data_IF_511539176311
#
_entry.id   IF_511539176311
#
_cell.length_a   1.000
_cell.length_b   1.000
_cell.length_c   1.000
_cell.angle_alpha   90.00
_cell.angle_beta   90.00
_cell.angle_gamma   90.00
#
_symmetry.space_group_name_H-M   'P 1'
#
loop_
_entity.id
_entity.type
_entity.pdbx_description
1 polymer ?
#
# COMPACT_ATOMS: atom_id res chain seq x y z
N UNK A 1 -0.36 33.38 -23.75
CA UNK A 1 -1.49 34.18 -24.46
C UNK A 1 -1.06 35.12 -25.92
N UNK A 2 -0.54 35.66 -25.67
CA UNK A 2 0.56 36.55 -26.93
C UNK A 2 1.14 35.44 -27.57
N UNK A 3 2.16 34.86 -27.20
CA UNK A 3 3.09 33.64 -27.80
C UNK A 3 1.98 32.62 -28.82
N UNK A 4 1.00 32.44 -28.55
CA UNK A 4 -0.22 31.63 -29.30
C UNK A 4 -0.74 32.14 -30.47
N UNK A 5 -1.16 33.70 -29.80
CA UNK A 5 -1.46 35.17 -31.37
C UNK A 5 -0.90 35.13 -32.43
N UNK A 6 0.54 35.13 -31.47
CA UNK A 6 1.79 35.50 -32.90
C UNK A 6 2.47 33.82 -33.45
N UNK A 7 1.66 33.03 -32.91
CA UNK A 7 2.25 31.78 -33.38
C UNK A 7 1.47 31.10 -34.46
N UNK A 8 -0.23 32.06 -34.29
CA UNK A 8 -1.37 32.16 -35.19
C UNK A 8 -1.31 33.39 -36.23
N UNK A 9 0.03 33.92 -36.46
CA UNK A 9 -0.02 34.47 -37.62
C UNK A 9 -0.11 36.59 -37.31
N UNK A 10 -0.31 36.86 -35.96
CA UNK A 10 -1.02 37.95 -35.62
C UNK A 10 0.49 38.80 -35.32
N UNK A 11 0.01 40.03 -35.61
CA UNK A 11 1.59 40.70 -35.19
C UNK A 11 2.03 41.14 -33.58
N UNK A 12 2.75 41.12 -33.31
CA UNK A 12 3.19 41.32 -31.95
C UNK A 12 2.95 42.65 -31.32
N UNK A 13 2.74 43.83 -32.08
CA UNK A 13 2.26 44.91 -31.70
C UNK A 13 0.76 45.12 -31.27
N UNK A 14 0.02 44.72 -32.31
CA UNK A 14 -1.22 44.46 -31.91
C UNK A 14 -1.83 43.39 -30.81
N UNK A 15 -1.18 42.19 -31.14
CA UNK A 15 -1.04 41.42 -29.35
C UNK A 15 -1.49 42.27 -28.19
N UNK A 16 0.32 43.12 -28.20
CA UNK A 16 0.75 43.72 -27.09
C UNK A 16 -0.40 44.97 -26.66
N UNK A 17 -1.13 45.27 -27.92
CA UNK A 17 -2.12 46.73 -27.28
C UNK A 17 -3.60 46.28 -27.19
N UNK A 18 -3.80 45.20 -27.55
CA UNK A 18 -5.00 44.88 -27.37
C UNK A 18 -4.61 44.15 -25.68
N UNK A 19 -3.76 43.46 -25.31
CA UNK A 19 -3.35 43.05 -23.96
C UNK A 19 -3.13 43.81 -22.70
N UNK A 20 -2.74 45.07 -23.20
CA UNK A 20 -2.51 45.70 -22.20
C UNK A 20 -1.08 46.18 -21.86
N UNK A 21 -0.55 45.37 -22.45
CA UNK A 21 1.17 44.87 -22.20
C UNK A 21 2.60 45.92 -23.02
N UNK A 22 3.29 46.35 -22.45
CA UNK A 22 4.10 47.05 -23.53
C UNK A 22 4.70 46.20 -24.01
N UNK A 23 5.49 45.81 -25.24
CA UNK A 23 6.47 45.78 -26.24
C UNK A 23 7.74 44.97 -25.80
N UNK A 24 8.19 45.76 -25.09
CA UNK A 24 9.40 45.83 -23.92
C UNK A 24 8.89 44.95 -22.91
N UNK A 25 8.03 45.30 -22.40
CA UNK A 25 7.90 44.16 -21.25
C UNK A 25 7.70 42.41 -21.76
N UNK A 26 7.36 42.51 -22.73
CA UNK A 26 6.34 41.32 -23.39
C UNK A 26 8.25 40.56 -23.95
N UNK A 27 8.87 41.63 -24.54
CA UNK A 27 10.32 40.84 -25.03
C UNK A 27 10.96 40.43 -23.57
N UNK A 28 11.07 41.03 -22.62
CA UNK A 28 12.05 40.96 -21.49
C UNK A 28 11.31 40.03 -21.49
N UNK A 29 9.82 39.45 -20.97
CA UNK A 29 9.59 38.42 -20.31
C UNK A 29 9.94 37.12 -21.66
N UNK A 30 9.75 36.77 -22.48
CA UNK A 30 10.49 36.34 -23.51
C UNK A 30 11.62 35.87 -23.33
N UNK A 31 12.59 36.62 -23.11
CA UNK A 31 14.08 36.88 -23.12
C UNK A 31 14.61 35.95 -21.52
N UNK A 32 13.45 36.05 -20.74
CA UNK A 32 13.82 35.71 -18.84
C UNK A 32 14.02 34.13 -18.83
N UNK A 33 14.88 34.14 -18.25
CA UNK A 33 15.51 32.66 -18.47
C UNK A 33 14.61 32.07 -17.37
N UNK A 34 14.43 30.82 -17.51
CA UNK A 34 13.19 30.27 -16.42
C UNK A 34 14.14 29.94 -15.06
N UNK A 35 12.84 30.48 -14.21
CA UNK A 35 13.36 30.92 -12.97
C UNK A 35 13.80 29.46 -12.14
N UNK A 36 14.84 29.19 -11.10
CA UNK A 36 14.99 28.39 -10.13
C UNK A 36 13.45 27.54 -9.54
N UNK A 37 12.58 28.38 -8.95
CA UNK A 37 11.46 27.53 -8.46
C UNK A 37 10.93 27.22 -9.65
N UNK A 38 10.63 27.41 -11.30
CA UNK A 38 9.83 26.83 -12.11
C UNK A 38 10.91 25.63 -12.44
N UNK A 39 12.18 25.69 -12.77
CA UNK A 39 13.03 24.17 -12.85
C UNK A 39 12.42 23.37 -12.00
N UNK A 40 12.82 23.67 -10.87
CA UNK A 40 12.44 22.64 -9.60
C UNK A 40 10.94 22.34 -9.84
N UNK A 41 10.16 23.01 -9.94
CA UNK A 41 8.59 22.70 -10.57
C UNK A 41 8.68 21.68 -11.37
N UNK A 42 9.53 21.69 -12.23
CA UNK A 42 9.50 20.83 -13.69
C UNK A 42 9.98 19.41 -13.37
N UNK A 43 11.21 19.68 -12.92
CA UNK A 43 11.97 18.48 -12.28
C UNK A 43 10.97 17.67 -11.55
N UNK A 44 10.27 18.00 -10.39
CA UNK A 44 9.00 17.31 -9.52
C UNK A 44 8.33 17.07 -10.22
N UNK A 45 7.50 17.08 -10.97
CA UNK A 45 6.43 16.93 -12.10
C UNK A 45 7.09 15.96 -12.28
N UNK A 46 7.83 15.42 -13.42
CA UNK A 46 9.04 14.62 -13.85
C UNK A 46 8.83 13.16 -12.79
N UNK A 47 9.13 14.28 -11.69
CA UNK A 47 9.06 12.14 -10.63
C UNK A 47 8.01 12.09 -10.00
N UNK A 48 7.04 12.89 -10.08
CA UNK A 48 5.60 13.03 -9.46
C UNK A 48 4.48 11.60 -10.96
N UNK A 49 5.49 12.03 -11.89
CA UNK A 49 4.92 10.79 -13.22
C UNK A 49 5.58 9.70 -13.03
N UNK A 50 6.85 9.95 -12.96
CA UNK A 50 7.85 7.92 -13.05
C UNK A 50 7.05 7.26 -11.16
N UNK A 51 6.30 7.86 -10.03
CA UNK A 51 5.88 7.38 -9.14
C UNK A 51 4.53 7.07 -9.64
N UNK A 52 3.55 7.80 -9.82
CA UNK A 52 2.26 7.75 -10.59
C UNK A 52 2.28 6.37 -11.35
N UNK A 53 3.29 6.18 -12.34
CA UNK A 53 3.66 5.03 -13.12
C UNK A 53 3.98 3.78 -12.52
N UNK A 54 5.13 3.59 -11.53
CA UNK A 54 5.50 3.17 -10.85
C UNK A 54 4.21 2.30 -9.68
N UNK A 55 3.54 3.23 -9.19
CA UNK A 55 2.56 3.00 -8.62
C UNK A 55 1.18 2.42 -9.08
N UNK A 56 1.10 1.88 -10.89
CA UNK A 56 -0.11 1.21 -11.63
C UNK A 56 -0.62 2.87 -11.92
N UNK A 57 -0.69 3.47 -11.57
CA UNK A 57 -1.74 4.83 -11.33
C UNK A 57 -2.40 4.88 -10.15
N UNK A 58 -2.01 4.21 -9.53
CA UNK A 58 -3.05 4.37 -8.12
C UNK A 58 -2.81 5.59 -6.91
N UNK A 59 -1.79 6.02 -6.70
CA UNK A 59 -1.63 7.29 -6.11
C UNK A 59 -1.97 8.25 -6.17
N UNK A 60 -2.71 8.97 -4.78
CA UNK A 60 -2.91 10.21 -4.50
C UNK A 60 -1.73 11.14 -4.72
N UNK A 61 -1.92 12.27 -4.42
CA UNK A 61 -1.08 13.16 -3.67
C UNK A 61 -0.17 12.87 -1.71
N UNK A 62 -0.81 12.11 -1.02
CA UNK A 62 -0.62 11.93 0.45
C UNK A 62 0.47 10.63 -0.06
N UNK A 63 0.39 9.99 -0.87
CA UNK A 63 1.47 8.83 -1.51
C UNK A 63 2.50 9.10 -1.93
N UNK A 64 2.33 9.80 -2.86
CA UNK A 64 3.31 10.15 -3.91
C UNK A 64 3.93 11.61 -3.46
N UNK A 65 3.40 12.29 -2.08
CA UNK A 65 4.30 12.99 -1.12
C UNK A 65 5.26 11.82 -0.61
N UNK A 66 4.57 11.31 0.43
CA UNK A 66 5.27 9.99 1.59
C UNK A 66 6.63 9.53 0.52
N UNK A 67 6.42 9.31 -1.10
CA UNK A 67 7.78 8.61 -2.00
C UNK A 67 8.56 9.63 -1.83
N UNK A 68 8.25 10.43 -2.34
CA UNK A 68 9.13 12.20 -2.64
C UNK A 68 9.87 12.42 -1.31
N UNK A 69 8.79 12.57 0.14
CA UNK A 69 9.57 12.93 1.05
C UNK A 69 10.11 11.85 2.23
N UNK A 70 9.92 10.65 2.05
CA UNK A 70 10.53 9.37 3.24
C UNK A 70 11.17 8.43 1.70
N UNK A 71 10.95 8.38 1.08
CA UNK A 71 11.51 7.31 0.13
C UNK A 71 12.42 7.81 -0.86
N UNK A 72 12.30 9.23 -1.38
CA UNK A 72 13.47 9.72 -1.85
C UNK A 72 14.07 11.04 -1.24
N UNK A 73 13.91 10.73 0.04
CA UNK A 73 14.28 12.15 1.03
C UNK A 73 14.37 13.30 0.42
N UNK A 74 13.11 13.55 -0.63
CA UNK A 74 13.32 15.34 -1.40
C UNK A 74 12.03 16.07 -0.66
N UNK A 75 12.91 17.25 -0.18
CA UNK A 75 11.87 17.95 1.09
C UNK A 75 10.58 18.82 0.14
N UNK A 76 9.30 18.81 0.52
CA UNK A 76 8.73 19.00 -0.28
C UNK A 76 7.28 19.22 0.22
N UNK A 77 6.35 20.21 0.27
CA UNK A 77 4.60 20.19 0.94
C UNK A 77 3.84 19.48 0.08
N UNK A 78 3.05 18.90 0.78
CA UNK A 78 1.92 18.31 0.14
C UNK A 78 1.00 18.96 -0.86
N UNK A 79 0.48 20.67 -0.19
CA UNK A 79 0.13 21.83 -1.23
C UNK A 79 0.96 21.32 -2.44
N UNK A 80 2.58 21.66 -2.47
CA UNK A 80 3.03 21.56 -3.73
C UNK A 80 2.45 20.03 -4.93
N UNK A 81 2.81 19.29 -4.52
CA UNK A 81 2.49 18.31 -5.00
C UNK A 81 1.23 17.72 -5.02
N UNK A 82 0.29 18.26 -4.58
CA UNK A 82 -1.22 17.74 -4.99
C UNK A 82 -1.71 19.09 -6.14
N UNK A 83 -0.81 20.60 -5.87
CA UNK A 83 -0.90 21.40 -6.93
C UNK A 83 -0.42 20.85 -8.77
N UNK A 84 1.05 19.90 -8.55
CA UNK A 84 1.70 19.40 -9.62
C UNK A 84 1.27 18.81 -9.93
N UNK A 85 0.37 17.65 -9.25
CA UNK A 85 -0.50 16.78 -9.70
C UNK A 85 -1.39 17.38 -10.89
N UNK A 86 -2.20 18.42 -10.08
CA UNK A 86 -3.42 19.10 -10.88
C UNK A 86 -3.18 19.43 -11.78
N UNK A 87 -1.80 20.27 -12.24
CA UNK A 87 -1.51 20.55 -13.31
C UNK A 87 -1.17 20.01 -14.56
N UNK A 88 -0.53 18.85 -13.98
CA UNK A 88 0.02 18.03 -14.87
C UNK A 88 -1.13 16.52 -15.26
N UNK A 89 -2.42 16.99 -14.88
CA UNK A 89 -3.53 16.00 -15.35
C UNK A 89 -3.58 15.01 -14.17
N UNK A 90 -2.81 14.07 -13.38
CA UNK A 90 -2.37 13.72 -12.85
C UNK A 90 -3.57 12.90 -10.85
N UNK A 91 -4.34 12.35 -11.25
CA UNK A 91 -5.14 11.87 -10.24
C UNK A 91 -4.87 10.24 -9.77
N UNK A 92 -5.17 10.22 -8.84
CA UNK A 92 -4.97 9.12 -8.08
C UNK A 92 -6.21 8.23 -7.96
N UNK A 93 -6.80 6.96 -7.62
CA UNK A 93 -7.75 6.23 -7.79
C UNK A 93 -8.72 6.51 -6.34
N UNK A 94 -10.07 6.78 -7.12
CA UNK A 94 -11.26 7.35 -5.61
C UNK A 94 -11.04 6.22 -4.88
N UNK A 95 -11.17 6.24 -3.54
CA UNK A 95 -11.40 5.28 -2.70
C UNK A 95 -12.79 4.59 -3.06
N UNK A 96 -13.24 3.99 -1.78
CA UNK A 96 -14.51 3.38 -2.04
C UNK A 96 -15.14 4.70 -1.59
N UNK A 97 -16.85 4.49 -1.76
CA UNK A 97 -17.80 4.99 -1.31
C UNK A 97 -18.19 5.13 0.18
N UNK A 98 -17.60 6.18 0.80
CA UNK A 98 -17.97 5.37 2.12
C UNK A 98 -19.13 5.79 2.74
N UNK A 99 -20.00 4.62 2.71
CA UNK A 99 -21.42 4.46 3.17
C UNK A 99 -21.31 4.43 4.58
N UNK A 100 -22.13 5.80 5.25
CA UNK A 100 -22.45 6.17 6.53
C UNK A 100 -23.46 4.65 7.00
N UNK A 101 -22.28 3.51 7.52
CA UNK A 101 -23.57 2.25 8.19
C UNK A 101 -23.99 2.82 9.86
N UNK A 102 -25.09 3.13 9.65
CA UNK A 102 -25.88 3.13 11.05
C UNK A 102 -25.07 2.35 12.06
N UNK A 103 -24.55 2.82 13.22
CA UNK A 103 -24.30 2.15 14.36
C UNK A 103 -25.45 1.33 14.76
N UNK A 104 -25.16 -0.16 14.57
CA UNK A 104 -25.71 -1.63 15.27
C UNK A 104 -25.51 -1.28 16.77
N UNK A 105 -26.22 -1.94 17.52
CA UNK A 105 -26.60 -2.04 18.88
C UNK A 105 -25.53 -3.31 18.95
N UNK A 106 -24.71 -2.92 20.18
CA UNK A 106 -23.29 -4.11 20.48
C UNK A 106 -24.25 -5.13 20.86
N UNK A 107 -24.34 -6.62 20.57
CA UNK A 107 -24.51 -7.96 20.56
C UNK A 107 -23.38 -8.99 20.96
N UNK A 108 -22.92 -9.18 22.07
CA UNK A 108 -22.48 -10.13 22.37
C UNK A 108 -20.63 -10.07 22.76
N UNK A 109 -20.15 -10.94 23.70
CA UNK A 109 -18.93 -10.72 23.91
C UNK A 109 -17.90 -11.24 22.97
N UNK A 110 -17.02 -10.23 22.53
CA UNK A 110 -15.74 -9.55 21.69
C UNK A 110 -14.78 -9.83 22.37
N UNK A 111 -13.82 -11.74 21.80
CA UNK A 111 -12.65 -11.08 23.08
C UNK A 111 -11.42 -10.45 22.39
N UNK A 112 -11.48 -9.96 21.18
CA UNK A 112 -10.84 -8.64 20.66
C UNK A 112 -11.01 -7.88 21.22
N UNK A 113 -12.48 -7.35 21.58
CA UNK A 113 -12.91 -5.90 22.18
C UNK A 113 -12.62 -4.56 21.43
N UNK A 114 -12.92 -5.31 20.01
CA UNK A 114 -12.42 -4.01 19.05
C UNK A 114 -10.98 -3.46 18.72
N UNK A 115 -10.21 -3.99 19.56
CA UNK A 115 -9.19 -3.39 19.74
C UNK A 115 -8.25 -4.12 18.69
N UNK A 116 -8.61 -3.40 17.44
CA UNK A 116 -7.37 -4.18 16.22
C UNK A 116 -6.13 -3.77 16.07
N UNK A 117 -5.83 -2.46 16.80
CA UNK A 117 -4.84 -2.13 16.61
C UNK A 117 -3.93 -2.75 17.68
N UNK A 118 -2.91 -3.53 17.23
CA UNK A 118 -2.15 -4.33 18.15
C UNK A 118 -0.39 -3.80 17.90
N UNK A 119 0.14 -4.14 19.22
CA UNK A 119 1.46 -3.14 19.07
C UNK A 119 2.71 -3.91 19.15
N UNK A 120 2.49 -4.99 18.74
CA UNK A 120 3.57 -6.28 18.36
C UNK A 120 3.34 -6.94 17.29
N UNK A 121 4.01 -7.54 16.53
CA UNK A 121 3.93 -8.65 15.36
C UNK A 121 3.36 -10.09 16.58
N UNK A 122 2.66 -10.74 15.26
CA UNK A 122 2.05 -12.01 14.98
C UNK A 122 1.23 -12.00 16.82
N UNK A 123 0.56 -10.86 17.19
CA UNK A 123 -0.47 -11.23 18.34
C UNK A 123 -1.90 -11.69 17.70
N UNK A 124 -2.19 -11.10 16.47
CA UNK A 124 -3.54 -10.82 15.93
C UNK A 124 -3.05 -11.40 14.35
N UNK A 125 -3.79 -12.40 13.77
CA UNK A 125 -3.75 -12.64 12.46
C UNK A 125 -5.57 -12.70 12.43
N UNK A 126 -5.82 -11.79 10.74
CA UNK A 126 -7.27 -11.79 10.74
C UNK A 126 -7.12 -12.20 8.99
N UNK A 127 -8.18 -13.23 8.57
CA UNK A 127 -8.43 -13.86 7.61
C UNK A 127 -9.85 -13.84 7.12
N UNK A 128 -9.62 -14.08 5.66
CA UNK A 128 -11.09 -13.67 4.89
C UNK A 128 -10.79 -14.51 3.37
N UNK A 129 -11.89 -14.36 2.83
CA UNK A 129 -11.86 -15.02 1.56
C UNK A 129 -12.54 -14.09 0.42
N UNK A 130 -12.21 -14.00 -0.24
CA UNK A 130 -12.70 -13.03 -1.65
C UNK A 130 -12.87 -13.90 -2.98
N UNK A 131 -14.28 -13.50 -3.93
CA UNK A 131 -14.04 -14.24 -4.69
C UNK A 131 -14.06 -12.83 -6.17
N UNK A 132 -13.81 -13.48 -7.21
CA UNK A 132 -13.71 -12.48 -8.46
C UNK A 132 -13.45 -13.80 -9.85
N UNK A 133 -14.87 -13.29 -10.61
CA UNK A 133 -15.20 -13.78 -11.99
C UNK A 133 -14.31 -13.75 -12.96
N UNK A 134 -14.00 -14.87 -13.81
CA UNK A 134 -13.38 -15.04 -14.89
C UNK A 134 -14.01 -15.51 -15.85
N UNK A 135 -13.80 -15.18 -17.46
CA UNK A 135 -14.34 -15.40 -18.72
C UNK A 135 -14.81 -17.66 -18.19
N UNK A 136 -13.14 -17.76 -17.38
CA UNK A 136 -13.28 -19.68 -16.98
C UNK A 136 -14.13 -19.87 -15.93
N UNK A 137 -14.70 -19.39 -15.09
CA UNK A 137 -15.40 -18.90 -13.86
C UNK A 137 -15.17 -18.44 -12.77
N UNK A 138 -15.42 -19.01 -11.60
CA UNK A 138 -14.48 -18.02 -10.34
C UNK A 138 -13.45 -18.33 -9.61
N UNK A 139 -12.81 -17.61 -9.14
CA UNK A 139 -11.88 -17.61 -8.55
C UNK A 139 -11.15 -17.16 -7.00
N UNK A 140 -11.22 -18.02 -6.20
CA UNK A 140 -11.58 -17.77 -4.88
C UNK A 140 -9.93 -17.25 -3.94
N UNK A 141 -10.01 -16.31 -3.65
CA UNK A 141 -8.21 -16.32 -2.85
C UNK A 141 -8.86 -15.50 -1.13
N UNK A 142 -8.01 -16.96 -0.57
CA UNK A 142 -7.92 -16.68 0.99
C UNK A 142 -6.38 -16.12 1.54
N UNK A 143 -6.78 -15.14 2.42
CA UNK A 143 -5.60 -14.06 2.83
C UNK A 143 -5.45 -14.09 4.61
N UNK A 144 -4.52 -14.18 4.74
CA UNK A 144 -3.67 -13.75 5.98
C UNK A 144 -3.17 -12.83 6.61
N UNK A 145 -3.88 -11.61 7.51
CA UNK A 145 -3.13 -10.38 7.52
C UNK A 145 -2.74 -9.94 8.59
N UNK A 146 -1.24 -9.77 8.93
CA UNK A 146 -1.04 -9.60 10.35
C UNK A 146 -1.66 -8.51 10.90
N UNK A 147 -2.47 -8.19 11.85
CA UNK A 147 -3.44 -6.56 12.05
C UNK A 147 -1.91 -5.79 12.78
N UNK A 148 -1.00 -6.02 13.08
CA UNK A 148 0.02 -5.15 13.48
C UNK A 148 0.90 -4.32 11.89
N UNK A 149 1.40 -5.00 10.95
CA UNK A 149 2.32 -4.64 10.26
C UNK A 149 1.59 -4.50 9.23
N UNK A 150 0.06 -5.03 8.85
CA UNK A 150 -0.97 -5.06 7.51
C UNK A 150 -0.80 -5.80 6.81
N UNK A 151 0.72 -6.36 7.16
CA UNK A 151 0.86 -7.24 5.59
C UNK A 151 0.02 -8.63 5.74
N UNK A 152 0.25 -8.76 4.38
CA UNK A 152 -0.67 -10.29 3.94
C UNK A 152 0.73 -10.97 4.16
N UNK A 153 0.52 -12.17 5.39
CA UNK A 153 1.63 -13.08 5.61
C UNK A 153 1.53 -14.41 5.10
N UNK A 154 0.03 -14.42 4.56
CA UNK A 154 -0.06 -16.15 3.90
C UNK A 154 -1.22 -15.70 2.86
N UNK A 155 -1.29 -16.80 1.92
CA UNK A 155 -2.59 -16.52 0.91
C UNK A 155 -2.38 -17.78 0.19
N UNK A 156 -4.17 -18.11 -0.42
CA UNK A 156 -4.40 -19.27 -1.51
C UNK A 156 -5.22 -18.73 -2.22
N UNK A 157 -5.29 -19.37 -3.47
CA UNK A 157 -6.41 -19.39 -4.81
C UNK A 157 -6.19 -20.72 -5.03
N UNK A 158 -7.76 -20.53 -5.45
CA UNK A 158 -8.16 -22.09 -5.92
C UNK A 158 -9.29 -21.53 -6.73
N UNK A 159 -10.11 -22.49 -7.37
CA UNK A 159 -11.71 -22.26 -8.30
C UNK A 159 -12.09 -22.52 -7.27
N UNK A 160 -12.32 -23.16 -5.97
CA UNK A 160 -13.20 -23.82 -5.08
C UNK A 160 -12.75 -23.35 -3.73
N UNK A 161 -13.91 -22.72 -2.89
CA UNK A 161 -13.98 -22.20 -1.99
C UNK A 161 -14.36 -23.36 -0.82
N UNK A 162 -13.41 -24.16 -0.72
CA UNK A 162 -13.52 -24.98 0.03
C UNK A 162 -12.58 -25.06 1.78
N UNK A 163 -12.81 -25.74 2.46
CA UNK A 163 -11.86 -25.63 3.88
C UNK A 163 -10.15 -25.60 3.32
N UNK A 164 -9.62 -26.74 2.26
CA UNK A 164 -8.51 -26.55 1.73
C UNK A 164 -7.95 -25.10 1.63
N UNK A 165 -8.61 -24.54 1.19
CA UNK A 165 -7.95 -23.19 0.39
C UNK A 165 -7.46 -22.11 1.81
N UNK A 166 -8.33 -22.43 2.15
CA UNK A 166 -8.56 -21.25 3.70
C UNK A 166 -7.11 -22.40 4.79
N UNK A 167 -7.04 -23.45 4.78
CA UNK A 167 -5.71 -24.09 5.39
C UNK A 167 -4.85 -24.00 5.08
N UNK A 168 -4.71 -24.01 3.31
CA UNK A 168 -3.17 -23.40 2.43
C UNK A 168 -2.77 -22.17 2.61
N UNK A 169 -3.71 -21.16 3.12
CA UNK A 169 -3.17 -19.62 3.43
C UNK A 169 -2.90 -19.64 4.94
N UNK A 170 -3.23 -19.97 5.90
CA UNK A 170 -3.22 -20.50 7.30
C UNK A 170 -1.58 -21.49 7.23
N UNK A 171 -1.33 -22.59 6.44
CA UNK A 171 -0.10 -23.09 6.68
C UNK A 171 1.29 -22.06 6.36
N UNK A 172 0.97 -21.26 4.86
CA UNK A 172 1.93 -20.61 4.42
C UNK A 172 2.06 -19.29 5.51
N UNK A 173 1.11 -18.97 6.07
CA UNK A 173 1.47 -17.93 7.25
C UNK A 173 2.10 -18.80 8.39
N UNK A 174 1.75 -19.69 8.61
CA UNK A 174 2.69 -20.32 10.35
C UNK A 174 3.84 -20.48 9.55
N UNK A 175 4.09 -21.04 8.42
CA UNK A 175 5.67 -21.51 7.85
C UNK A 175 6.60 -19.88 7.44
N UNK A 176 5.68 -19.32 7.40
CA UNK A 176 6.36 -17.67 7.16
C UNK A 176 6.84 -17.16 8.43
N UNK A 177 6.19 -16.90 9.59
CA UNK A 177 6.16 -16.53 10.57
C UNK A 177 6.79 -17.67 12.14
N UNK A 178 6.58 -18.62 11.92
CA UNK A 178 6.88 -19.52 13.32
C UNK A 178 6.30 -18.40 14.71
N UNK A 179 5.04 -18.41 14.35
CA UNK A 179 4.31 -17.62 15.93
C UNK A 179 5.08 -18.22 16.90
N UNK A 180 5.15 -17.55 18.10
CA UNK A 180 4.92 -17.83 19.23
C UNK A 180 3.81 -18.43 19.63
N UNK A 181 3.71 -19.28 20.89
CA UNK A 181 2.43 -19.79 21.01
C UNK A 181 1.40 -18.61 21.71
N UNK A 182 -0.08 -18.39 21.85
CA UNK A 182 -0.76 -17.86 22.56
C UNK A 182 -0.97 -16.56 21.55
N UNK A 183 -0.76 -16.63 19.91
CA UNK A 183 -1.46 -15.47 19.13
C UNK A 183 -2.30 -15.81 18.84
N UNK A 184 -3.49 -15.04 18.13
CA UNK A 184 -5.01 -15.04 17.81
C UNK A 184 -5.05 -15.09 16.26
N UNK A 185 -5.90 -16.70 15.93
CA UNK A 185 -6.25 -16.06 14.32
C UNK A 185 -7.69 -16.02 14.37
N UNK A 186 -8.04 -14.23 13.88
CA UNK A 186 -9.80 -14.26 13.83
C UNK A 186 -9.90 -14.23 12.21
N UNK A 187 -11.46 -14.90 12.36
CA UNK A 187 -12.16 -15.33 11.16
C UNK A 187 -13.67 -14.76 11.24
N UNK A 188 -14.20 -14.64 10.35
CA UNK A 188 -15.81 -14.71 10.03
C UNK A 188 -16.23 -16.33 10.35
N UNK A 189 -17.53 -16.31 10.92
CA UNK A 189 -18.55 -17.60 11.14
C UNK A 189 -18.27 -18.38 9.79
N UNK A 190 -17.97 -18.30 8.71
CA UNK A 190 -17.61 -18.91 7.43
C UNK A 190 -17.49 -20.56 7.61
N UNK A 191 -18.61 -21.22 7.12
CA UNK A 191 -17.96 -22.24 7.09
C UNK A 191 -16.90 -23.52 6.98
N UNK A 192 -16.05 -22.72 5.82
CA UNK A 192 -14.94 -23.33 5.67
C UNK A 192 -13.84 -22.52 7.15
N UNK A 193 -13.97 -21.53 7.74
CA UNK A 193 -13.40 -21.36 8.93
C UNK A 193 -13.62 -21.76 10.31
N UNK A 194 -14.85 -22.23 10.39
CA UNK A 194 -15.15 -23.06 11.64
C UNK A 194 -14.69 -24.53 11.19
N UNK A 195 -14.80 -25.17 10.23
CA UNK A 195 -14.35 -26.88 10.21
C UNK A 195 -13.39 -27.44 10.90
N UNK A 196 -13.57 -28.01 11.42
CA UNK A 196 -12.41 -29.20 12.51
C UNK A 196 -11.11 -29.03 11.90
N UNK A 197 -10.78 -29.03 10.57
CA UNK A 197 -9.27 -28.87 9.70
C UNK A 197 -8.62 -27.83 10.39
N UNK A 198 -9.41 -26.59 9.72
CA UNK A 198 -8.56 -25.14 10.16
C UNK A 198 -8.59 -25.02 11.66
N UNK A 199 -9.49 -25.42 12.77
CA UNK A 199 -9.32 -24.99 13.80
C UNK A 199 -8.35 -25.81 14.55
N UNK A 200 -7.75 -27.19 14.33
CA UNK A 200 -6.58 -28.18 14.19
C UNK A 200 -5.29 -27.39 13.93
N UNK A 201 -5.57 -27.31 13.05
CA UNK A 201 -4.37 -26.12 12.19
C UNK A 201 -3.58 -25.06 13.25
N UNK A 202 -4.83 -24.07 13.58
CA UNK A 202 -4.53 -22.95 14.04
C UNK A 202 -4.07 -23.39 15.87
N UNK A 203 -5.12 -24.48 16.50
CA UNK A 203 -4.85 -24.98 17.67
C UNK A 203 -2.49 -25.88 18.09
N UNK A 204 -2.78 -26.00 16.42
CA UNK A 204 -1.24 -27.63 16.39
C UNK A 204 -0.36 -26.76 16.26
N UNK A 205 -0.57 -25.15 15.65
CA UNK A 205 0.50 -24.05 15.82
C UNK A 205 0.43 -23.06 16.96
N UNK A 206 0.29 -23.07 18.17
CA UNK A 206 -0.23 -23.11 19.85
C UNK A 206 -1.06 -21.80 19.60
N UNK A 207 -1.62 -21.42 18.32
CA UNK A 207 -2.47 -20.38 18.07
C UNK A 207 -4.05 -20.48 18.77
N UNK A 208 -4.68 -19.36 18.84
CA UNK A 208 -5.72 -19.36 19.23
C UNK A 208 -7.05 -18.99 18.50
N UNK A 209 -8.08 -19.53 18.15
CA UNK A 209 -8.82 -19.59 17.38
C UNK A 209 -10.32 -18.05 17.64
N UNK A 210 -10.19 -17.57 17.04
CA UNK A 210 -11.44 -16.58 17.15
C UNK A 210 -12.37 -16.35 16.29
N UNK A 211 -13.66 -16.10 16.56
CA UNK A 211 -14.71 -15.55 15.43
C UNK A 211 -15.49 -15.01 15.93
N UNK A 212 -16.01 -13.88 14.83
CA UNK A 212 -16.66 -12.69 14.96
C UNK A 212 -18.29 -13.39 15.09
N UNK A 213 -18.82 -12.13 16.07
CA UNK A 213 -20.16 -12.70 16.15
C UNK A 213 -20.83 -12.65 14.62
N UNK A 214 -22.44 -13.19 14.59
CA UNK A 214 -23.18 -13.68 13.41
C UNK A 214 -23.57 -12.28 13.09
N UNK A 215 -22.86 -11.43 12.56
CA UNK A 215 -24.33 -10.25 11.93
C UNK A 215 -22.92 -9.10 12.31
N UNK A 216 -22.01 -8.89 12.34
CA UNK A 216 -21.13 -7.86 12.83
C UNK A 216 -19.94 -7.73 12.22
N UNK A 217 -20.25 -7.20 10.77
CA UNK A 217 -19.48 -6.54 9.46
C UNK A 217 -18.21 -5.90 10.34
N UNK A 218 -18.27 -4.91 11.30
CA UNK A 218 -17.07 -4.54 12.09
C UNK A 218 -15.95 -5.55 12.41
N UNK A 219 -16.26 -6.77 12.29
CA UNK A 219 -15.09 -7.71 13.05
C UNK A 219 -14.01 -8.02 12.10
N UNK A 220 -14.33 -7.32 10.82
CA UNK A 220 -12.83 -8.21 9.58
C UNK A 220 -12.49 -6.71 9.06
N UNK A 221 -12.92 -5.17 9.16
CA UNK A 221 -12.93 -4.42 8.64
C UNK A 221 -11.59 -4.06 8.34
N UNK A 222 -10.08 -4.87 8.70
CA UNK A 222 -9.08 -4.94 8.00
C UNK A 222 -9.21 -5.42 6.39
N UNK A 223 -9.46 -6.76 6.87
CA UNK A 223 -9.86 -7.42 5.56
C UNK A 223 -10.44 -7.17 4.41
N UNK A 224 -11.20 -6.47 4.67
CA UNK A 224 -12.42 -5.34 4.36
C UNK A 224 -11.49 -4.27 3.39
N UNK A 225 -10.69 -3.92 4.33
CA UNK A 225 -9.72 -2.76 3.67
C UNK A 225 -9.18 -3.03 2.91
N UNK A 226 -8.62 -4.34 3.00
CA UNK A 226 -7.49 -4.70 2.42
C UNK A 226 -8.28 -5.86 0.79
N UNK A 227 -9.10 -5.84 0.45
CA UNK A 227 -10.19 -6.55 -0.47
C UNK A 227 -10.27 -5.33 -1.05
N UNK A 228 -11.23 -4.10 -0.32
CA UNK A 228 -11.79 -2.73 -1.14
C UNK A 228 -10.18 -2.06 -1.88
N UNK A 229 -8.95 -2.14 -1.58
CA UNK A 229 -7.92 -1.85 -1.88
C UNK A 229 -7.72 -2.78 -3.50
N UNK A 230 -7.67 -4.23 -3.32
CA UNK A 230 -7.30 -5.19 -4.07
C UNK A 230 -8.45 -4.87 -5.16
N UNK A 231 -9.46 -4.70 -5.08
CA UNK A 231 -10.90 -4.58 -6.11
C UNK A 231 -10.43 -3.26 -6.98
N UNK A 232 -10.20 -2.34 -6.18
CA UNK A 232 -10.09 -0.97 -6.96
C UNK A 232 -8.83 -1.20 -7.77
N UNK A 233 -7.40 -1.53 -7.07
CA UNK A 233 -6.71 -0.79 -7.69
C UNK A 233 -5.72 -1.97 -8.64
N UNK A 234 -6.16 -3.24 -8.72
CA UNK A 234 -5.61 -4.51 -9.88
C UNK A 234 -7.35 -4.93 -10.11
N UNK A 235 -8.35 -5.19 -9.63
CA UNK A 235 -9.59 -6.72 -9.76
C UNK A 235 -10.80 -5.54 -10.84
N UNK A 236 -10.79 -4.45 -10.42
CA UNK A 236 -12.30 -3.78 -11.18
C UNK A 236 -11.10 -3.27 -12.77
N UNK A 237 -9.82 -3.19 -12.59
CA UNK A 237 -9.11 -2.47 -13.78
C UNK A 237 -9.29 -2.78 -15.36
N UNK A 238 -9.48 -4.38 -15.52
CA UNK A 238 -9.83 -4.99 -16.71
C UNK A 238 -10.96 -6.15 -16.48
N UNK A 239 -11.32 -6.54 -17.42
CA UNK A 239 -11.83 -8.01 -17.18
C UNK A 239 -11.21 -9.31 -17.55
N UNK A 240 -10.98 -10.37 -16.70
CA UNK A 240 -9.62 -11.31 -16.75
C UNK A 240 -10.52 -12.59 -17.42
N UNK A 241 -9.36 -12.86 -18.41
CA UNK A 241 -10.30 -14.08 -19.51
C UNK A 241 -9.92 -15.77 -18.83
N UNK A 242 -8.72 -15.46 -18.01
CA UNK A 242 -8.70 -16.94 -17.78
C UNK A 242 -8.15 -16.79 -16.21
N UNK A 243 -8.40 -17.92 -15.34
CA UNK A 243 -8.08 -18.34 -13.80
C UNK A 243 -6.52 -17.90 -13.84
N UNK A 244 -5.52 -18.46 -14.64
CA UNK A 244 -4.23 -18.34 -14.55
C UNK A 244 -3.83 -16.98 -14.27
N UNK A 245 -3.67 -16.05 -15.53
CA UNK A 245 -4.23 -14.66 -15.86
C UNK A 245 -4.35 -13.63 -14.49
N UNK A 246 -5.42 -14.46 -13.79
CA UNK A 246 -5.63 -13.81 -12.30
C UNK A 246 -4.79 -13.76 -11.51
N UNK A 247 -4.70 -15.03 -11.15
CA UNK A 247 -3.90 -16.09 -10.36
C UNK A 247 -2.72 -15.20 -10.09
N UNK A 248 -2.02 -15.23 -11.11
CA UNK A 248 -0.60 -14.31 -11.28
C UNK A 248 -0.78 -12.68 -11.02
N UNK A 249 -1.80 -12.35 -11.57
CA UNK A 249 -2.09 -10.62 -10.96
C UNK A 249 -2.03 -10.69 -9.61
N UNK A 250 -3.07 -11.18 -8.75
CA UNK A 250 -2.96 -11.22 -7.60
C UNK A 250 -1.80 -11.69 -6.60
N UNK A 251 -1.20 -12.67 -7.38
CA UNK A 251 0.38 -13.18 -6.58
C UNK A 251 1.11 -11.45 -6.68
N UNK A 252 1.28 -11.31 -7.80
CA UNK A 252 1.82 -9.68 -8.15
C UNK A 252 1.74 -8.91 -7.17
N UNK A 253 0.28 -8.77 -6.91
CA UNK A 253 -0.30 -7.70 -6.39
C UNK A 253 -0.03 -8.32 -4.88
N UNK A 254 -0.09 -8.66 -4.24
CA UNK A 254 -0.02 -8.89 -2.60
C UNK A 254 1.83 -8.90 -2.49
N UNK A 255 2.15 -9.97 -3.26
CA UNK A 255 3.82 -10.24 -2.71
C UNK A 255 4.91 -9.10 -3.68
N UNK A 256 4.51 -8.36 -4.62
CA UNK A 256 5.14 -7.48 -5.20
C UNK A 256 4.82 -5.74 -4.99
N UNK A 257 3.29 -5.76 -5.24
CA UNK A 257 2.89 -4.25 -4.51
C UNK A 257 2.30 -4.28 -3.30
N UNK A 258 1.67 -4.83 -2.75
CA UNK A 258 0.85 -4.30 -1.68
C UNK A 258 1.90 -4.69 -0.50
N UNK A 259 2.80 -5.64 -0.51
CA UNK A 259 3.87 -5.73 0.87
C UNK A 259 4.51 -4.71 1.02
N UNK A 260 5.49 -4.66 -0.38
CA UNK A 260 6.52 -3.71 -0.85
C UNK A 260 6.62 -2.79 -0.82
N UNK A 261 5.58 -2.25 -1.74
CA UNK A 261 5.53 -1.04 -2.33
C UNK A 261 4.77 -0.03 -1.96
N UNK A 262 3.35 -0.62 -1.70
CA UNK A 262 1.99 -0.07 -1.45
C UNK A 262 2.23 1.00 -0.06
N UNK A 263 2.43 2.35 -0.06
CA UNK A 263 2.18 3.03 0.95
C UNK A 263 0.57 2.98 1.71
N UNK A 264 1.12 2.79 3.48
CA UNK A 264 0.01 2.68 4.03
C UNK A 264 -0.22 3.80 5.45
N UNK A 265 -1.34 4.45 4.81
CA UNK A 265 -1.69 5.66 5.70
C UNK A 265 -2.26 5.78 7.09
N UNK A 266 -2.23 4.38 7.95
CA UNK A 266 -2.56 3.92 8.68
C UNK A 266 -0.68 3.32 9.54
N UNK A 267 0.42 3.39 8.74
CA UNK A 267 1.54 2.61 9.04
C UNK A 267 2.10 4.13 8.92
N UNK A 268 1.95 5.09 8.85
CA UNK A 268 2.72 6.78 9.12
C UNK A 268 3.31 6.61 7.24
N UNK A 269 2.89 6.21 6.36
CA UNK A 269 3.08 5.90 5.18
C UNK A 269 4.70 4.68 4.87
N UNK A 270 4.48 4.29 5.70
CA UNK A 270 5.85 2.69 5.20
C UNK A 270 4.68 2.02 4.93
N UNK A 271 5.72 1.11 4.25
CA UNK A 271 5.05 -0.30 3.59
C UNK A 271 4.96 -1.52 4.54
N UNK A 272 4.05 -2.21 4.20
CA UNK A 272 4.06 -3.49 5.69
C UNK A 272 4.97 -4.05 5.39
N UNK A 273 5.89 -4.05 4.64
CA UNK A 273 6.97 -5.10 4.93
C UNK A 273 7.92 -4.12 5.55
N UNK A 274 8.16 -3.04 5.10
CA UNK A 274 9.35 -2.08 5.95
C UNK A 274 8.65 -1.79 7.47
N UNK A 275 7.51 -1.59 7.68
CA UNK A 275 7.00 -1.77 8.82
C UNK A 275 7.57 -3.23 9.75
N UNK A 276 7.28 -4.10 9.16
CA UNK A 276 7.51 -5.38 9.66
C UNK A 276 8.92 -5.70 10.13
N UNK A 277 9.80 -5.30 9.29
CA UNK A 277 11.10 -5.40 9.74
C UNK A 277 11.65 -5.01 10.62
N UNK A 278 11.02 -3.09 10.52
CA UNK A 278 11.61 -2.08 11.61
C UNK A 278 10.77 -2.46 13.49
N UNK A 279 9.62 -3.58 12.96
CA UNK A 279 9.15 -3.71 14.55
C UNK A 279 9.92 -5.26 14.71
N UNK A 280 10.52 -5.95 13.58
CA UNK A 280 10.90 -7.11 14.22
C UNK A 280 12.38 -6.89 14.65
N UNK A 281 12.83 -5.40 14.17
CA UNK A 281 14.06 -5.47 14.85
C UNK A 281 14.22 -4.56 16.11
N UNK A 282 13.32 -4.05 16.52
CA UNK A 282 13.01 -2.98 17.85
C UNK A 282 12.59 -4.62 18.72
N UNK A 283 12.20 -5.65 18.54
CA UNK A 283 11.93 -6.83 19.41
C UNK A 283 13.31 -7.08 19.76
N UNK A 284 14.45 -7.76 18.94
CA UNK A 284 15.48 -8.45 19.04
C UNK A 284 16.34 -7.32 19.79
N UNK A 285 16.09 -6.25 19.68
CA UNK A 285 17.04 -5.02 20.60
C UNK A 285 16.69 -4.93 21.98
N UNK A 286 15.19 -5.11 22.15
CA UNK A 286 14.58 -5.23 23.35
C UNK A 286 14.98 -6.56 24.43
N UNK A 287 14.85 -7.46 23.45
CA UNK A 287 15.01 -9.25 24.33
C UNK A 287 16.75 -9.21 24.48
N UNK A 288 17.75 -8.61 23.75
CA UNK A 288 18.96 -8.73 23.77
C UNK A 288 19.97 -7.49 25.03
N UNK A 289 18.90 -6.96 25.63
CA UNK A 289 19.70 -6.29 26.75
C UNK A 289 20.10 -7.14 28.21
N UNK A 290 20.39 -8.54 28.13
CA UNK A 290 21.66 -9.30 28.71
C UNK A 290 23.02 -9.54 28.03
N UNK A 291 23.62 -8.34 27.38
CA UNK A 291 25.10 -8.71 27.31
C UNK A 291 26.02 -9.62 27.81
N UNK A 292 26.55 -10.50 27.74
CA UNK A 292 28.52 -10.72 27.57
C UNK A 292 28.91 -9.42 27.07
N UNK A 293 29.77 -8.48 27.48
CA UNK A 293 30.79 -7.98 26.77
C UNK A 293 31.63 -8.48 25.92
N UNK A 294 31.56 -8.56 24.92
CA UNK A 294 32.75 -9.08 23.77
C UNK A 294 32.75 -8.11 22.96
N UNK A 295 34.35 -8.13 23.36
CA UNK A 295 35.38 -6.65 22.35
C UNK A 295 35.01 -7.18 21.26
N UNK A 296 34.67 -6.21 20.11
CA UNK A 296 34.52 -6.28 18.53
C UNK A 296 35.92 -5.27 17.65
N UNK A 297 36.92 -5.67 17.73
CA UNK A 297 37.68 -4.88 16.72
C UNK A 297 37.35 -4.34 15.88
N UNK A 298 37.12 -3.38 15.36
CA UNK A 298 36.44 -2.86 14.04
C UNK A 298 38.13 -2.64 13.01
N UNK A 299 38.70 -3.10 12.27
CA UNK A 299 38.94 -3.02 11.04
C UNK A 299 38.66 -2.25 9.99
N UNK A 300 38.95 -1.19 10.04
CA UNK A 300 38.63 -0.45 8.90
C UNK A 300 39.31 -1.45 7.65
N UNK A 301 38.71 -1.46 6.58
CA UNK A 301 38.62 -2.06 5.15
C UNK A 301 38.58 -0.39 4.26
N UNK A 302 39.74 0.05 3.94
CA UNK A 302 39.99 1.09 3.14
C UNK A 302 39.87 0.58 1.27
N UNK A 303 38.89 1.41 0.52
CA UNK A 303 38.84 0.70 -0.41
C UNK A 303 39.86 2.09 -1.73
N UNK A 304 40.27 0.92 -2.69
CA UNK A 304 41.55 1.61 -3.48
C UNK A 304 40.76 2.58 -4.43
N UNK A 305 41.78 3.94 -4.02
CA UNK A 305 40.91 4.68 -5.13
C UNK A 305 42.13 4.61 -6.65
N UNK A 306 41.11 4.22 -7.68
CA UNK A 306 42.14 3.87 -8.81
C UNK A 306 41.68 5.56 -9.51
N UNK A 307 43.07 6.36 -9.75
CA UNK A 307 42.55 7.51 -10.68
C UNK A 307 42.86 7.10 -11.73
N UNK A 308 41.69 7.66 -12.88
CA UNK A 308 41.27 7.52 -14.68
C UNK A 308 42.65 8.61 -14.80
N UNK A 309 43.35 7.92 -15.79
CA UNK A 309 43.93 9.42 -16.84
C UNK A 309 43.20 9.30 -18.02
#
# INVERSE_FOLDING_TARGET
MIDRLVDAGAPVHTCCRLLGVSRQGYYRYRKRPTSATELRRRWLTGLIREIHIASRGTYGYRRIHAELTIGMNIPCSNRLVSVLMTRAGIGGLPGPVRIKRLKGVATADDLVNRKFHRLALNELWVTDITEHPTREGKVYCAAVLDACSRKIIGWAIDSKQDSTLVVNALDMAIRARQPAPGGVVHADHGVQFTSWVFTQKIRSAGLLPSFGTVGDGLDNAMMESFWSSMQIELLNRKKWKTRVELTNAIFEYIEVFYNRRRRHSSLEYATPHDYDLARTARTLTTTGSKRPRVGVSYTHLTLPTTPYV
#
